data_IF_059925688054
#
_entry.id   IF_059925688054
#
_cell.length_a   1.000
_cell.length_b   1.000
_cell.length_c   1.000
_cell.angle_alpha   90.00
_cell.angle_beta   90.00
_cell.angle_gamma   90.00
#
_symmetry.space_group_name_H-M   'P 1'
#
loop_
_entity.id
_entity.type
_entity.pdbx_description
1 polymer ?
#
# COMPACT_ATOMS: atom_id res chain seq x y z
N UNK A 1 1.93 11.20 11.46
CA UNK A 1 0.46 10.55 11.14
C UNK A 1 -0.18 11.30 12.55
N UNK A 2 0.02 10.35 13.40
CA UNK A 2 -0.18 10.28 15.26
C UNK A 2 -1.09 11.41 14.94
N UNK A 3 -0.92 12.60 14.67
CA UNK A 3 -1.84 14.13 14.70
C UNK A 3 -2.82 14.11 14.20
N UNK A 4 -2.95 13.58 13.31
CA UNK A 4 -4.23 13.35 12.53
C UNK A 4 -5.00 12.01 12.44
N UNK A 5 -4.69 11.12 12.52
CA UNK A 5 -5.30 9.93 12.85
C UNK A 5 -5.50 9.40 14.74
N UNK A 6 -6.89 8.61 14.80
CA UNK A 6 -6.99 8.34 16.18
C UNK A 6 -6.03 6.80 16.17
N UNK A 7 -5.88 5.77 15.36
CA UNK A 7 -4.87 5.08 15.02
C UNK A 7 -4.10 4.69 14.00
N UNK A 8 -3.17 4.32 13.99
CA UNK A 8 -2.26 4.26 12.96
C UNK A 8 -2.12 2.77 12.82
N UNK A 9 -2.31 1.70 11.55
CA UNK A 9 -1.18 0.55 11.23
C UNK A 9 -0.46 0.23 9.86
N UNK A 10 0.92 -0.01 10.80
CA UNK A 10 2.21 0.44 9.61
C UNK A 10 2.56 -1.10 9.87
N UNK A 11 2.60 -1.90 7.89
CA UNK A 11 2.82 -3.49 8.22
C UNK A 11 4.36 -3.21 7.21
N UNK A 12 5.26 -4.35 8.26
CA UNK A 12 7.09 -4.32 7.64
C UNK A 12 7.10 -5.49 7.72
N UNK A 13 7.98 -6.14 6.61
CA UNK A 13 8.38 -7.64 6.55
C UNK A 13 9.34 -7.92 6.79
N UNK A 14 10.30 -6.36 6.60
CA UNK A 14 11.85 -7.27 7.68
C UNK A 14 11.53 -7.23 8.71
N UNK A 15 12.10 -8.05 9.81
CA UNK A 15 11.95 -8.20 10.76
C UNK A 15 12.64 -7.43 11.64
N UNK A 16 14.07 -6.79 11.69
CA UNK A 16 14.52 -6.04 11.66
C UNK A 16 14.20 -4.93 12.19
N UNK A 17 13.93 -4.30 10.55
CA UNK A 17 13.34 -2.96 10.76
C UNK A 17 11.53 -3.03 11.19
N UNK A 18 11.00 -3.62 11.89
CA UNK A 18 9.84 -3.94 12.44
C UNK A 18 10.21 -3.45 13.91
N UNK A 19 11.01 -4.38 14.56
CA UNK A 19 12.13 -4.04 15.71
C UNK A 19 12.22 -3.00 15.84
N UNK A 20 13.15 -2.54 14.77
CA UNK A 20 14.06 -1.37 15.30
C UNK A 20 13.24 0.05 15.43
N UNK A 21 12.00 0.19 14.48
CA UNK A 21 11.20 0.97 14.77
C UNK A 21 9.97 0.89 15.68
N UNK A 22 9.52 -0.06 15.91
CA UNK A 22 8.78 -0.71 17.10
C UNK A 22 9.59 -0.36 18.57
N UNK A 23 10.74 -0.78 18.77
CA UNK A 23 11.75 -0.20 20.01
C UNK A 23 12.02 1.69 20.29
N UNK A 24 11.26 1.96 19.36
CA UNK A 24 11.78 3.33 19.47
C UNK A 24 10.37 3.97 19.27
N UNK A 25 9.60 3.32 18.98
CA UNK A 25 8.38 4.36 19.48
C UNK A 25 7.78 4.24 20.67
N UNK A 26 7.37 5.26 21.40
CA UNK A 26 6.86 6.05 22.53
C UNK A 26 5.39 5.59 22.78
N UNK A 27 4.65 5.80 21.86
CA UNK A 27 3.15 6.41 21.75
C UNK A 27 2.30 4.99 21.82
N UNK A 28 1.03 5.36 22.08
CA UNK A 28 -0.06 3.85 22.22
C UNK A 28 -1.08 3.98 20.71
N UNK A 29 -1.05 5.18 19.81
CA UNK A 29 -1.84 5.04 18.74
C UNK A 29 -1.08 4.07 17.29
N UNK A 30 0.26 3.59 17.46
CA UNK A 30 0.69 2.64 16.01
C UNK A 30 1.17 1.13 16.65
N UNK A 31 -0.10 0.60 15.81
CA UNK A 31 -0.22 -0.85 15.97
C UNK A 31 1.15 -1.52 14.40
N UNK A 32 2.12 -1.69 14.91
CA UNK A 32 3.15 -2.50 13.81
C UNK A 32 2.20 -3.85 14.10
N UNK A 33 2.40 -3.88 12.53
CA UNK A 33 2.22 -5.53 11.98
C UNK A 33 3.88 -6.17 11.51
N UNK A 34 4.28 -7.18 11.52
CA UNK A 34 5.37 -7.88 11.38
C UNK A 34 4.44 -9.35 10.22
N UNK A 35 4.88 -8.90 8.25
CA UNK A 35 5.08 -9.94 7.30
C UNK A 35 4.40 -9.07 6.11
N UNK A 36 4.40 -9.75 5.09
CA UNK A 36 4.01 -9.56 3.77
C UNK A 36 2.49 -8.85 4.11
N UNK A 37 2.20 -7.22 3.51
CA UNK A 37 1.37 -6.27 2.99
C UNK A 37 0.11 -6.97 2.70
N UNK A 38 0.45 -7.63 1.36
CA UNK A 38 -0.65 -8.88 0.55
C UNK A 38 -1.36 -9.46 1.91
N UNK A 39 -0.50 -10.35 2.73
CA UNK A 39 -1.18 -11.38 3.54
C UNK A 39 -1.78 -10.41 4.77
N UNK A 40 -0.96 -9.60 5.14
CA UNK A 40 -1.30 -8.86 6.76
C UNK A 40 -2.81 -7.98 6.52
N UNK A 41 -3.29 -7.51 5.46
CA UNK A 41 -3.72 -6.09 4.64
C UNK A 41 -5.25 -7.15 4.60
N UNK A 42 -4.92 -8.61 4.30
CA UNK A 42 -6.22 -9.34 4.15
C UNK A 42 -7.33 -9.75 5.59
N UNK A 43 -6.49 -9.96 6.78
CA UNK A 43 -7.01 -9.99 8.09
C UNK A 43 -6.79 -8.58 8.45
N UNK A 44 -6.57 -7.62 8.66
CA UNK A 44 -6.78 -6.07 8.74
C UNK A 44 -7.73 -5.40 8.13
N UNK A 45 -7.88 -5.35 6.73
CA UNK A 45 -8.99 -4.72 6.24
C UNK A 45 -10.59 -5.08 6.67
N UNK A 46 -10.69 -6.41 6.88
CA UNK A 46 -11.99 -7.33 7.98
C UNK A 46 -12.23 -6.06 9.14
N UNK A 47 -10.75 -5.92 9.89
CA UNK A 47 -11.10 -5.61 11.68
C UNK A 47 -10.95 -4.52 11.69
N UNK A 48 -10.90 -3.17 10.40
CA UNK A 48 -11.03 -1.48 10.16
C UNK A 48 -12.81 -1.47 10.49
N UNK A 49 -13.08 -0.79 11.94
CA UNK A 49 -14.15 -0.49 11.99
C UNK A 49 -14.46 0.91 12.05
N UNK A 50 -13.87 1.49 11.19
CA UNK A 50 -14.22 3.06 10.86
C UNK A 50 -13.60 3.78 9.41
N UNK A 51 -13.76 4.95 9.06
CA UNK A 51 -13.22 5.15 7.24
C UNK A 51 -11.89 5.44 7.54
N UNK A 52 -11.09 5.04 6.75
CA UNK A 52 -9.49 4.38 6.90
C UNK A 52 -8.49 5.60 5.71
N UNK A 53 -7.40 5.64 5.61
CA UNK A 53 -6.47 6.04 4.36
C UNK A 53 -5.69 4.64 4.34
N UNK A 54 -5.52 4.03 3.29
CA UNK A 54 -4.44 3.25 2.95
C UNK A 54 -3.30 4.29 2.21
N UNK A 55 -1.79 3.99 2.33
CA UNK A 55 -0.67 4.24 1.61
C UNK A 55 -0.20 3.22 1.45
N UNK A 56 -0.54 2.93 -0.12
CA UNK A 56 -0.10 1.50 -0.05
C UNK A 56 1.43 1.69 -1.22
N UNK A 57 2.50 1.68 -0.67
CA UNK A 57 3.89 1.88 -0.73
C UNK A 57 4.95 0.57 -0.22
N UNK A 58 4.47 -0.33 -0.30
CA UNK A 58 4.71 -2.14 -0.21
C UNK A 58 5.34 -2.57 -1.37
N UNK A 59 6.23 -1.89 -1.98
CA UNK A 59 6.70 -2.75 -3.03
C UNK A 59 8.19 -3.21 -3.20
N UNK A 60 9.27 -3.99 -3.25
CA UNK A 60 10.05 -4.40 -3.08
C UNK A 60 11.22 -3.54 -3.91
N UNK A 61 12.41 -2.98 -3.43
CA UNK A 61 12.87 -1.61 -4.42
C UNK A 61 14.40 -2.28 -3.91
N UNK A 62 15.00 -3.54 -3.75
CA UNK A 62 16.49 -3.88 -3.85
C UNK A 62 17.06 -3.02 -3.16
N UNK A 63 18.35 -3.84 -2.36
CA UNK A 63 19.14 -3.35 -1.92
C UNK A 63 18.87 -4.10 -0.29
N UNK A 64 18.81 -2.94 1.04
CA UNK A 64 18.38 -3.54 2.14
C UNK A 64 16.63 -3.90 2.52
N UNK A 65 15.85 -3.84 1.47
CA UNK A 65 14.57 -3.76 1.27
C UNK A 65 14.18 -6.00 1.73
N UNK A 66 13.34 -6.10 2.51
CA UNK A 66 13.44 -7.50 2.70
C UNK A 66 11.72 -8.03 1.37
N UNK A 67 12.06 -8.68 0.60
CA UNK A 67 11.14 -9.00 -0.16
C UNK A 67 9.93 -9.90 0.66
N UNK A 68 8.81 -9.43 0.18
CA UNK A 68 7.67 -10.13 0.29
C UNK A 68 7.11 -11.82 -0.24
N UNK A 69 6.26 -12.45 -0.38
CA UNK A 69 5.96 -13.66 -1.53
C UNK A 69 5.80 -12.55 -2.83
N UNK A 70 5.29 -11.83 -2.94
CA UNK A 70 5.86 -10.61 -4.37
C UNK A 70 6.68 -9.58 -4.29
N UNK A 71 6.83 -9.24 -5.59
CA UNK A 71 8.08 -7.82 -5.73
C UNK A 71 7.25 -6.40 -5.72
N UNK A 72 5.91 -6.53 -5.78
CA UNK A 72 4.76 -5.93 -6.17
C UNK A 72 3.40 -6.36 -5.80
N UNK A 73 2.77 -6.60 -4.44
CA UNK A 73 1.77 -6.80 -3.90
C UNK A 73 0.52 -5.87 -4.04
N UNK A 74 0.90 -4.86 -4.56
CA UNK A 74 -0.32 -3.93 -5.07
C UNK A 74 -1.88 -4.38 -5.34
N UNK A 75 -1.86 -5.58 -5.92
CA UNK A 75 -3.13 -5.67 -6.89
C UNK A 75 -3.71 -6.65 -5.91
N UNK A 76 -3.24 -7.37 -4.86
CA UNK A 76 -3.48 -8.38 -3.92
C UNK A 76 -4.28 -7.43 -2.86
N UNK A 77 -3.56 -6.43 -2.08
CA UNK A 77 -3.45 -4.98 -1.04
C UNK A 77 -4.89 -4.61 -1.47
N UNK A 78 -5.09 -3.91 -3.10
CA UNK A 78 -6.60 -3.77 -3.79
C UNK A 78 -7.35 -4.88 -3.40
N UNK A 79 -7.43 -5.90 -3.87
CA UNK A 79 -8.45 -6.93 -3.93
C UNK A 79 -8.96 -7.04 -2.22
N UNK A 80 -8.23 -7.13 -1.55
CA UNK A 80 -8.53 -7.52 0.00
C UNK A 80 -9.26 -6.13 0.18
N UNK A 81 -8.61 -4.80 0.54
CA UNK A 81 -9.62 -3.18 0.58
C UNK A 81 -11.04 -3.86 0.27
N UNK A 82 -11.07 -3.73 -1.13
CA UNK A 82 -11.94 -3.96 -1.90
C UNK A 82 -13.15 -4.96 -1.73
N UNK A 83 -12.94 -6.20 -1.11
CA UNK A 83 -13.53 -7.41 -0.63
C UNK A 83 -13.81 -7.56 0.92
N UNK A 84 -13.08 -6.93 1.27
CA UNK A 84 -13.39 -6.85 3.11
C UNK A 84 -13.61 -5.34 3.75
N UNK A 85 -12.75 -4.64 3.24
CA UNK A 85 -13.22 -2.90 4.48
C UNK A 85 -14.45 -2.34 3.81
N UNK A 86 -15.05 -2.09 5.18
CA UNK A 86 -16.41 -2.21 4.99
C UNK A 86 -16.63 -0.87 5.00
N UNK A 87 -15.79 0.19 4.81
CA UNK A 87 -16.07 1.82 5.47
C UNK A 87 -15.66 2.45 4.50
N UNK A 88 -15.91 3.65 4.43
CA UNK A 88 -15.22 5.06 3.28
C UNK A 88 -14.08 4.82 3.29
N UNK A 89 -13.16 5.17 2.47
CA UNK A 89 -12.35 4.95 2.37
C UNK A 89 -11.28 6.03 1.16
N UNK A 90 -9.94 6.49 1.69
CA UNK A 90 -9.02 6.66 0.41
C UNK A 90 -7.88 6.32 0.50
N UNK A 91 -7.64 5.69 -0.91
CA UNK A 91 -6.33 4.79 -1.25
C UNK A 91 -5.40 5.84 -1.96
N UNK A 92 -4.13 5.70 -1.42
CA UNK A 92 -2.95 6.63 -1.77
C UNK A 92 -2.01 5.48 -2.51
N UNK A 93 -1.65 5.31 -3.92
CA UNK A 93 -0.99 4.60 -4.06
C UNK A 93 0.40 5.33 -4.90
N UNK A 94 1.62 5.32 -4.01
CA UNK A 94 2.98 5.69 -4.85
C UNK A 94 3.54 5.05 -6.02
N UNK A 95 4.62 5.29 -6.26
CA UNK A 95 5.16 5.03 -7.46
C UNK A 95 4.87 5.10 -8.81
N UNK A 96 3.69 5.61 -8.64
CA UNK A 96 2.54 5.61 -10.11
C UNK A 96 3.54 5.68 -11.63
N UNK A 97 4.75 6.22 -11.49
CA UNK A 97 5.87 6.54 -12.76
C UNK A 97 6.55 5.20 -13.08
N UNK A 98 6.41 3.66 -12.17
CA UNK A 98 6.59 2.64 -12.57
C UNK A 98 5.72 1.46 -13.08
N UNK A 99 4.30 2.26 -13.22
CA UNK A 99 3.10 1.89 -13.76
C UNK A 99 3.43 0.67 -15.26
N UNK A 100 3.11 0.17 -15.52
CA UNK A 100 3.60 -0.62 -16.84
C UNK A 100 5.10 -1.46 -17.27
N UNK A 101 6.00 -0.60 -16.15
CA UNK A 101 7.48 -1.05 -16.71
C UNK A 101 8.16 -2.37 -15.77
N UNK A 102 9.07 -2.22 -16.69
CA UNK A 102 10.03 -3.36 -15.65
C UNK A 102 11.24 -2.81 -14.92
N UNK A 103 11.48 -2.46 -13.85
CA UNK A 103 12.57 -1.48 -13.02
C UNK A 103 13.55 -2.78 -12.97
N UNK A 104 14.71 -2.21 -13.63
CA UNK A 104 15.69 -2.69 -14.14
C UNK A 104 17.03 -2.57 -12.95
N UNK A 105 16.96 -4.12 -12.18
CA UNK A 105 18.44 -3.74 -10.95
C UNK A 105 19.54 -2.99 -11.74
N UNK A 106 20.01 -1.82 -10.73
CA UNK A 106 20.98 -1.33 -10.85
C UNK A 106 22.65 -2.32 -10.36
N UNK A 107 21.99 -3.20 -9.33
CA UNK A 107 23.45 -3.65 -9.04
C UNK A 107 23.31 -5.56 -8.97
N UNK A 108 22.52 -5.78 -9.79
CA UNK A 108 22.85 -7.24 -10.52
C UNK A 108 21.47 -8.13 -9.35
N UNK A 109 21.31 -7.61 -9.14
CA UNK A 109 19.66 -8.28 -8.21
C UNK A 109 18.29 -8.48 -9.82
N UNK A 110 17.85 -9.10 -8.78
CA UNK A 110 16.17 -9.16 -9.73
C UNK A 110 15.70 -8.08 -10.48
N UNK A 111 14.93 -8.31 -11.48
CA UNK A 111 14.49 -7.22 -11.62
C UNK A 111 12.57 -7.14 -11.61
N UNK A 112 12.45 -5.86 -10.98
CA UNK A 112 11.00 -5.86 -10.57
C UNK A 112 9.99 -5.25 -11.62
N UNK A 113 8.66 -6.26 -11.50
CA UNK A 113 7.72 -6.33 -12.72
C UNK A 113 6.45 -5.51 -12.51
N UNK A 114 6.61 -4.38 -12.97
CA UNK A 114 5.09 -3.98 -13.21
C UNK A 114 4.36 -3.68 -14.21
N UNK A 115 4.39 -4.43 -14.93
CA UNK A 115 3.64 -4.58 -16.42
C UNK A 115 2.47 -5.05 -16.22
N UNK A 116 2.05 -5.71 -15.46
CA UNK A 116 -0.02 -5.66 -15.26
C UNK A 116 -0.17 -5.05 -14.07
N UNK A 117 0.58 -3.75 -13.65
CA UNK A 117 0.00 -2.75 -12.56
C UNK A 117 0.28 -1.57 -13.54
N UNK A 118 -1.31 -0.85 -13.92
CA UNK A 118 -1.70 0.08 -14.58
C UNK A 118 -3.34 1.06 -13.95
N UNK A 119 -3.50 2.10 -14.04
CA UNK A 119 -4.54 2.85 -14.14
C UNK A 119 -5.88 1.98 -14.28
N UNK A 120 -5.99 0.89 -15.58
CA UNK A 120 -7.56 0.24 -15.63
C UNK A 120 -7.13 -0.87 -14.70
N UNK A 121 -6.38 -1.60 -14.73
CA UNK A 121 -6.10 -2.84 -13.68
C UNK A 121 -6.67 -2.92 -12.45
N UNK A 122 -5.90 -1.55 -11.84
CA UNK A 122 -6.33 -0.67 -10.63
C UNK A 122 -7.94 -0.02 -10.29
N UNK A 123 -8.52 0.37 -11.20
CA UNK A 123 -9.84 0.58 -11.30
C UNK A 123 -10.75 -0.02 -11.92
N UNK A 124 -10.30 -1.25 -11.80
CA UNK A 124 -11.25 -2.51 -12.47
C UNK A 124 -11.28 -3.05 -11.30
N UNK A 125 -10.38 -3.26 -10.60
CA UNK A 125 -10.73 -3.75 -9.31
C UNK A 125 -11.06 -3.26 -7.97
N UNK A 126 -11.99 -1.37 -8.38
CA UNK A 126 -12.22 -0.67 -7.26
C UNK A 126 -13.62 -0.58 -8.34
N UNK A 127 -13.63 -0.97 -9.30
CA UNK A 127 -15.01 0.26 -9.79
C UNK A 127 -16.31 -0.04 -9.32
N UNK A 128 -16.50 -0.94 -8.23
CA UNK A 128 -17.97 -0.82 -7.98
C UNK A 128 -18.18 -0.09 -6.43
N UNK A 129 -17.03 0.81 -6.57
CA UNK A 129 -16.85 1.60 -5.01
C UNK A 129 -15.87 2.91 -5.60
N UNK A 130 -15.29 2.75 -6.95
CA UNK A 130 -14.82 4.18 -6.85
C UNK A 130 -15.66 5.61 -6.76
N UNK A 131 -15.32 5.87 -5.84
CA UNK A 131 -16.29 7.87 -6.44
C UNK A 131 -15.55 8.38 -6.79
N UNK A 132 -14.50 8.69 -7.09
CA UNK A 132 -13.49 10.06 -7.72
C UNK A 132 -12.32 8.96 -7.75
N UNK A 133 -11.34 9.85 -8.86
CA UNK A 133 -9.82 9.59 -8.72
C UNK A 133 -9.00 10.90 -8.86
N UNK A 134 -8.21 10.98 -8.84
CA UNK A 134 -7.05 11.70 -9.52
C UNK A 134 -5.49 11.76 -8.90
N UNK A 135 -4.46 12.51 -10.04
CA UNK A 135 -3.20 11.98 -9.58
C UNK A 135 -2.41 13.36 -9.18
N UNK A 136 -1.33 13.31 -8.13
CA UNK A 136 -0.53 14.20 -7.43
C UNK A 136 0.64 13.77 -7.87
N UNK A 137 1.47 14.92 -7.85
CA UNK A 137 3.03 15.17 -7.90
C UNK A 137 3.61 14.39 -6.49
N UNK A 138 4.55 13.78 -6.93
CA UNK A 138 5.73 13.37 -5.43
C UNK A 138 6.80 14.37 -5.58
N UNK A 139 8.03 14.18 -5.03
CA UNK A 139 8.61 15.00 -4.93
C UNK A 139 9.66 14.63 -5.90
N UNK A 140 8.96 13.55 -5.94
CA UNK A 140 10.03 12.58 -7.46
C UNK A 140 9.57 12.46 -8.90
N UNK A 141 8.23 12.82 -9.19
CA UNK A 141 7.91 12.63 -10.35
C UNK A 141 6.28 13.56 -10.53
N UNK A 142 6.33 14.01 -11.86
CA UNK A 142 4.66 14.87 -12.01
C UNK A 142 3.58 13.27 -11.76
N UNK A 143 2.58 13.43 -11.36
CA UNK A 143 1.30 12.49 -11.10
C UNK A 143 1.97 11.03 -10.37
N UNK A 144 2.60 11.10 -9.74
CA UNK A 144 3.13 9.78 -9.56
C UNK A 144 2.90 9.48 -8.21
N UNK A 145 1.39 10.32 -7.41
CA UNK A 145 0.85 9.31 -6.74
C UNK A 145 -0.52 9.47 -7.25
N UNK A 146 -1.48 8.25 -7.60
CA UNK A 146 -2.82 7.92 -7.52
C UNK A 146 -3.50 8.03 -6.39
N UNK A 147 -4.78 8.74 -6.13
CA UNK A 147 -5.57 9.02 -4.75
C UNK A 147 -7.03 8.55 -5.17
N UNK A 148 -7.45 7.49 -4.86
CA UNK A 148 -9.11 7.07 -5.17
C UNK A 148 -9.65 6.92 -3.99
N UNK A 149 -10.63 7.86 -4.37
CA UNK A 149 -12.20 7.58 -2.57
C UNK A 149 -12.68 6.58 -3.02
N UNK A 150 -13.22 5.62 -2.15
CA UNK A 150 -13.76 4.44 -2.52
C UNK A 150 -14.96 4.60 -1.18
N UNK A 151 -16.30 4.49 -1.76
CA UNK A 151 -17.45 4.87 -1.25
C UNK A 151 -16.87 3.28 0.21
N UNK A 152 -18.47 2.51 1.06
CA UNK A 152 -18.64 1.91 1.80
C UNK A 152 -18.75 0.69 0.85
N UNK A 153 -18.93 -0.82 1.57
CA UNK A 153 -19.08 -1.54 0.77
C UNK A 153 -20.55 -1.66 0.91
N UNK A 154 -21.52 -1.99 0.00
CA UNK A 154 -22.72 -2.58 0.38
C UNK A 154 -22.90 -4.20 0.52
#
# INVERSE_FOLDING_TARGET
MEKYFSKVHTIEVSEELWKNVKNKYKGNKITFHLGDSGIVLNNLSSNLNNNAVFFLDGHFSNGDTNKGEKDVPLLEELNHINKKFKYEGIIIIDDCRLFGKIEKSKTGGKDIYWNEINEESILNILKSRTVKYYYKDSIIDKKDRLIIHISALN
#
